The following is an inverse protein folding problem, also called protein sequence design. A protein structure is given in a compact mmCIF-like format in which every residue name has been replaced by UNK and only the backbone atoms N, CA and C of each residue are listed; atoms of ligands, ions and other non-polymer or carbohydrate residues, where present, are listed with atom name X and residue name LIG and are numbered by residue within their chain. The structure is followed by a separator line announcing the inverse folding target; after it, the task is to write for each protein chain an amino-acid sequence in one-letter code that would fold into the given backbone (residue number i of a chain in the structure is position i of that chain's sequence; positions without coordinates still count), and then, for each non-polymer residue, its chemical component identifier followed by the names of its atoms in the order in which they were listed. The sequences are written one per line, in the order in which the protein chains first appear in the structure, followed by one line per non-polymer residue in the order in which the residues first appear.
data_IF_990581875922
#
_entry.id   IF_990581875922
#
_cell.length_a   1.000
_cell.length_b   1.000
_cell.length_c   1.000
_cell.angle_alpha   90.00
_cell.angle_beta   90.00
_cell.angle_gamma   90.00
#
_symmetry.space_group_name_H-M   'P 1'
#
loop_
_entity.id
_entity.type
_entity.pdbx_description
1 polymer ?
#
# COMPACT_ATOMS: atom_id res chain seq x y z
N UNK A 1 -4.87 -23.39 8.93
CA UNK A 1 -3.46 -22.58 8.44
C UNK A 1 -3.13 -21.63 9.56
N UNK A 2 -1.81 -22.07 10.18
CA UNK A 2 -1.16 -20.91 10.94
C UNK A 2 -0.39 -20.15 9.96
N UNK A 3 -0.75 -19.01 10.32
CA UNK A 3 0.65 -17.76 9.60
C UNK A 3 1.42 -16.76 10.49
N UNK A 4 2.40 -17.04 10.24
CA UNK A 4 3.21 -16.63 11.21
C UNK A 4 3.87 -14.97 10.60
N UNK A 5 3.67 -13.88 11.23
CA UNK A 5 4.20 -12.99 10.61
C UNK A 5 5.46 -12.06 11.13
N UNK A 6 6.85 -12.17 10.65
CA UNK A 6 7.74 -11.47 10.84
C UNK A 6 7.55 -9.71 10.86
N UNK A 7 7.37 -9.12 12.16
CA UNK A 7 7.79 -7.49 12.33
C UNK A 7 9.16 -7.33 11.79
N UNK A 8 9.53 -6.90 10.49
CA UNK A 8 11.04 -6.20 10.46
C UNK A 8 11.57 -4.99 9.84
N UNK A 9 12.30 -4.25 10.99
CA UNK A 9 12.45 -3.16 10.17
C UNK A 9 13.89 -3.34 9.16
N UNK A 10 13.41 -2.86 7.75
CA UNK A 10 14.54 -3.15 7.20
C UNK A 10 14.85 -1.94 6.67
N UNK A 11 15.24 -1.07 7.56
CA UNK A 11 16.00 0.35 7.30
C UNK A 11 15.50 1.19 5.90
N UNK A 12 16.45 1.48 4.78
CA UNK A 12 16.47 2.14 4.02
C UNK A 12 16.09 1.32 2.70
N UNK A 13 16.38 0.12 3.12
CA UNK A 13 16.12 -1.30 1.99
C UNK A 13 14.10 -1.05 2.14
N UNK A 14 13.53 -1.49 0.57
CA UNK A 14 12.96 -2.40 0.63
C UNK A 14 12.27 -3.42 1.18
N UNK A 15 12.95 -4.34 1.48
CA UNK A 15 13.32 -5.54 2.79
C UNK A 15 12.56 -6.50 1.79
N UNK A 16 12.49 -6.83 0.61
CA UNK A 16 11.90 -8.10 -0.02
C UNK A 16 13.10 -9.47 0.53
N UNK A 17 14.37 -9.04 0.04
CA UNK A 17 15.12 -10.58 0.12
C UNK A 17 15.92 -10.70 1.46
N UNK A 18 16.00 -9.48 2.13
CA UNK A 18 16.50 -9.77 4.01
C UNK A 18 15.13 -10.17 4.47
N UNK A 19 13.61 -10.49 4.21
CA UNK A 19 12.33 -10.54 4.96
C UNK A 19 12.45 -12.18 4.55
N UNK A 20 12.79 -12.38 3.01
CA UNK A 20 12.57 -13.96 2.79
C UNK A 20 13.86 -14.54 3.05
N UNK A 21 15.22 -13.80 3.47
CA UNK A 21 15.87 -15.05 4.06
C UNK A 21 15.91 -15.39 5.71
N UNK A 22 14.96 -13.98 6.08
CA UNK A 22 14.46 -14.07 7.51
C UNK A 22 13.60 -15.04 7.83
N UNK A 23 12.33 -15.41 7.23
CA UNK A 23 11.53 -16.35 6.91
C UNK A 23 11.97 -17.71 6.43
N UNK A 24 12.85 -17.70 5.88
CA UNK A 24 13.57 -19.15 5.51
C UNK A 24 14.58 -19.79 6.79
N UNK A 25 15.31 -19.17 7.68
CA UNK A 25 16.34 -18.74 8.36
C UNK A 25 14.80 -19.60 9.80
N UNK A 26 14.32 -18.85 10.03
CA UNK A 26 13.23 -19.59 11.02
C UNK A 26 12.49 -20.65 11.15
N UNK A 27 11.88 -21.22 9.63
CA UNK A 27 11.34 -21.74 9.12
C UNK A 27 11.52 -23.49 9.49
N UNK A 28 12.03 -24.08 10.05
CA UNK A 28 12.93 -24.85 10.87
C UNK A 28 12.28 -24.80 12.25
N UNK A 29 12.45 -24.13 12.76
CA UNK A 29 12.30 -23.56 14.24
C UNK A 29 10.86 -23.53 14.25
N UNK A 30 9.86 -22.73 13.54
CA UNK A 30 8.03 -23.21 13.35
C UNK A 30 7.81 -24.67 13.21
N UNK A 31 8.13 -25.38 12.44
CA UNK A 31 8.16 -26.76 11.90
C UNK A 31 7.96 -27.90 13.66
N UNK A 32 9.36 -27.44 14.02
CA UNK A 32 9.62 -28.16 15.26
C UNK A 32 8.94 -27.55 16.15
N UNK A 33 8.18 -26.41 16.72
CA UNK A 33 7.45 -26.28 17.82
C UNK A 33 5.98 -26.40 17.43
N UNK A 34 5.40 -26.20 15.87
CA UNK A 34 3.99 -26.39 15.63
C UNK A 34 3.84 -28.31 15.37
N UNK A 35 4.82 -28.65 14.81
CA UNK A 35 5.00 -30.08 14.60
C UNK A 35 4.05 -30.30 13.27
N UNK A 36 3.82 -28.81 12.66
CA UNK A 36 3.52 -28.61 10.88
C UNK A 36 4.66 -28.66 10.04
N UNK A 37 4.10 -28.69 8.67
CA UNK A 37 4.71 -28.33 7.74
C UNK A 37 4.80 -26.79 7.39
N UNK A 38 5.99 -25.83 6.38
CA UNK A 38 5.95 -24.69 6.57
C UNK A 38 5.95 -24.80 5.01
N UNK A 39 5.31 -23.97 4.57
CA UNK A 39 4.52 -23.87 2.87
C UNK A 39 5.21 -22.68 2.36
N UNK A 40 5.29 -21.82 2.60
CA UNK A 40 5.50 -20.58 2.46
C UNK A 40 6.74 -19.53 2.74
N UNK A 41 7.41 -19.02 2.41
CA UNK A 41 8.40 -18.17 3.48
C UNK A 41 8.84 -16.93 2.60
N UNK A 42 7.58 -15.81 2.21
CA UNK A 42 7.65 -15.19 1.37
C UNK A 42 7.08 -13.35 2.62
N UNK A 43 7.39 -12.58 2.05
CA UNK A 43 7.08 -11.17 2.54
C UNK A 43 5.59 -11.48 1.90
N UNK A 44 4.81 -10.15 2.69
CA UNK A 44 3.64 -9.74 1.71
C UNK A 44 3.86 -8.39 1.45
N UNK A 45 3.44 -7.98 -0.15
CA UNK A 45 3.42 -6.35 -0.12
C UNK A 45 1.96 -5.47 0.58
N UNK A 46 1.68 -6.38 1.12
CA UNK A 46 0.88 -5.16 1.95
C UNK A 46 0.85 -4.70 2.97
N UNK A 47 2.04 -3.80 2.75
CA UNK A 47 2.91 -3.22 4.19
C UNK A 47 2.15 -2.27 5.09
N UNK A 48 0.94 -3.12 5.54
CA UNK A 48 0.24 -1.88 6.32
C UNK A 48 0.79 -1.49 7.70
N UNK A 49 2.15 -1.72 8.08
CA UNK A 49 2.90 -1.45 9.08
C UNK A 49 3.75 -0.43 8.27
N UNK A 50 4.30 -0.02 6.78
CA UNK A 50 4.83 1.37 6.62
C UNK A 50 4.02 2.20 6.06
N UNK A 51 3.41 2.80 6.88
CA UNK A 51 2.66 3.60 5.75
C UNK A 51 2.86 5.31 5.84
N UNK A 52 2.89 5.91 5.10
CA UNK A 52 3.18 7.58 5.16
C UNK A 52 1.49 8.45 4.53
N UNK A 53 1.85 9.56 4.99
CA UNK A 53 0.43 10.19 5.08
C UNK A 53 0.89 11.63 4.62
N UNK A 54 0.01 12.07 3.59
CA UNK A 54 0.66 13.56 2.96
C UNK A 54 -0.87 14.75 2.91
N UNK A 55 -0.74 15.62 3.38
CA UNK A 55 -2.02 16.82 3.39
C UNK A 55 -1.48 17.97 2.45
N UNK A 56 -2.05 18.62 1.90
CA UNK A 56 -1.97 20.11 1.87
C UNK A 56 -3.41 20.97 1.69
N UNK A 57 -2.66 21.89 1.72
CA UNK A 57 -3.56 23.37 2.01
C UNK A 57 -3.80 24.61 0.60
N UNK A 58 -4.76 24.34 0.62
CA UNK A 58 -4.85 25.25 -1.02
C UNK A 58 -5.48 26.44 -0.56
N UNK A 59 -4.98 27.67 -1.08
CA UNK A 59 -5.87 29.15 -1.09
C UNK A 59 -7.34 28.53 -2.29
N UNK A 60 -8.24 29.44 -1.88
CA UNK A 60 -9.44 28.92 -2.53
C UNK A 60 -9.68 29.69 -3.63
N UNK A 61 -9.55 30.68 -4.03
CA UNK A 61 -9.18 31.85 -5.10
C UNK A 61 -7.75 31.48 -6.76
N UNK A 62 -6.96 30.61 -5.69
CA UNK A 62 -5.78 29.98 -6.53
C UNK A 62 -6.43 28.80 -7.25
N UNK A 63 -7.12 27.87 -6.65
CA UNK A 63 -7.23 26.60 -7.17
C UNK A 63 -9.03 27.10 -8.22
N UNK A 64 -9.24 28.47 -7.90
CA UNK A 64 -10.70 28.84 -8.84
C UNK A 64 -11.88 29.11 -8.28
N UNK A 65 -11.59 29.40 -6.98
CA UNK A 65 -13.07 29.88 -5.76
C UNK A 65 -14.01 28.74 -5.65
N UNK A 66 -14.88 29.41 -4.51
CA UNK A 66 -16.12 27.99 -4.35
C UNK A 66 -16.50 27.01 -4.53
N UNK A 67 -16.82 27.41 -6.00
CA UNK A 67 -17.76 26.38 -6.59
C UNK A 67 -16.68 25.18 -6.89
N UNK A 68 -14.96 26.03 -7.37
CA UNK A 68 -14.48 24.93 -7.97
C UNK A 68 -13.96 24.01 -6.48
N UNK A 69 -14.02 24.32 -5.58
CA UNK A 69 -13.76 23.32 -4.73
C UNK A 69 -15.07 22.47 -4.29
N UNK A 70 -16.33 23.07 -3.71
CA UNK A 70 -17.25 22.48 -4.34
C UNK A 70 -17.59 20.93 -5.23
N UNK A 71 -17.18 21.30 -6.36
CA UNK A 71 -17.13 20.78 -7.76
C UNK A 71 -15.90 19.03 -7.21
N UNK A 72 -14.87 20.00 -6.26
CA UNK A 72 -13.68 19.16 -6.19
C UNK A 72 -14.05 17.84 -4.91
N UNK A 73 -15.31 18.42 -4.04
CA UNK A 73 -15.46 17.54 -3.14
C UNK A 73 -16.43 16.88 -3.65
N UNK A 74 -17.36 16.91 -4.37
CA UNK A 74 -18.98 16.08 -4.96
C UNK A 74 -17.94 15.41 -6.39
N UNK A 75 -16.69 15.36 -6.96
CA UNK A 75 -15.65 14.68 -7.44
C UNK A 75 -14.91 13.39 -6.48
N UNK A 76 -14.88 13.92 -5.44
CA UNK A 76 -14.25 12.86 -4.23
C UNK A 76 -15.45 12.09 -3.91
N UNK A 77 -16.58 12.55 -3.28
CA UNK A 77 -17.69 11.93 -3.32
C UNK A 77 -18.48 10.79 -4.27
N UNK A 78 -18.36 10.94 -5.44
CA UNK A 78 -18.36 10.15 -6.77
C UNK A 78 -17.50 9.34 -6.23
N UNK A 79 -16.16 9.73 -6.14
CA UNK A 79 -15.13 8.24 -6.73
C UNK A 79 -15.24 7.27 -5.08
N UNK A 80 -15.61 7.87 -4.19
CA UNK A 80 -16.15 7.53 -2.78
C UNK A 80 -17.16 6.36 -2.65
N UNK A 81 -17.95 6.84 -3.37
CA UNK A 81 -18.80 5.81 -3.54
C UNK A 81 -19.51 5.29 -4.62
N UNK A 82 -18.45 4.96 -5.89
CA UNK A 82 -18.78 4.24 -7.14
C UNK A 82 -17.72 3.46 -7.16
N UNK A 83 -17.34 2.68 -7.39
CA UNK A 83 -15.79 1.61 -7.42
C UNK A 83 -15.44 1.56 -8.95
N UNK A 84 -16.43 1.97 -10.05
CA UNK A 84 -15.64 2.16 -11.37
C UNK A 84 -14.66 3.64 -11.37
N UNK A 85 -15.60 4.78 -10.59
CA UNK A 85 -14.98 6.06 -10.33
C UNK A 85 -13.57 5.74 -9.81
N UNK A 86 -13.52 5.12 -8.41
CA UNK A 86 -12.57 4.82 -7.37
C UNK A 86 -11.31 4.30 -8.45
N UNK A 87 -11.70 3.74 -9.38
CA UNK A 87 -10.42 2.94 -10.14
C UNK A 87 -9.39 4.26 -10.35
N UNK A 88 -10.16 4.86 -11.64
CA UNK A 88 -9.72 5.93 -12.33
C UNK A 88 -9.20 7.07 -11.58
N UNK A 89 -10.23 7.84 -9.89
CA UNK A 89 -9.46 8.42 -8.84
C UNK A 89 -8.19 7.79 -8.93
N UNK A 90 -7.59 6.65 -8.23
CA UNK A 90 -6.85 5.98 -8.07
C UNK A 90 -5.44 5.62 -8.84
N UNK A 91 -5.78 5.63 -10.27
CA UNK A 91 -5.24 5.81 -11.40
C UNK A 91 -4.48 6.92 -11.29
N UNK A 92 -5.19 7.89 -11.36
CA UNK A 92 -5.13 9.42 -11.47
C UNK A 92 -3.50 9.59 -10.32
N UNK A 93 -4.08 9.46 -9.02
CA UNK A 93 -2.86 9.44 -8.44
C UNK A 93 -1.30 8.68 -8.40
N UNK A 94 -2.07 7.23 -8.78
CA UNK A 94 -0.62 6.21 -9.62
C UNK A 94 0.13 6.42 -10.46
N UNK A 95 -0.09 7.79 -11.22
CA UNK A 95 0.62 8.53 -12.37
C UNK A 95 1.65 9.04 -12.08
N UNK A 96 1.63 9.88 -10.62
CA UNK A 96 2.64 10.70 -10.14
C UNK A 96 3.41 9.39 -9.22
N UNK A 97 3.07 9.11 -8.67
CA UNK A 97 3.52 8.17 -7.71
C UNK A 97 4.71 7.30 -8.36
N UNK A 98 4.12 6.58 -8.95
CA UNK A 98 5.24 5.62 -9.96
C UNK A 98 5.73 6.62 -10.95
N UNK A 99 5.92 7.46 -11.52
CA UNK A 99 6.78 8.07 -12.28
C UNK A 99 8.12 8.45 -11.36
N UNK A 100 7.78 9.14 -10.23
CA UNK A 100 8.69 9.00 -8.85
C UNK A 100 9.24 7.73 -8.88
N UNK A 101 8.30 6.76 -8.48
CA UNK A 101 9.46 5.36 -8.14
C UNK A 101 10.19 4.15 -9.12
N UNK A 102 9.67 4.86 -10.45
CA UNK A 102 10.35 4.71 -11.54
C UNK A 102 12.02 5.29 -11.46
N UNK A 103 11.77 6.76 -11.66
CA UNK A 103 13.04 7.56 -11.26
C UNK A 103 13.82 7.01 -10.64
N UNK A 104 13.39 6.75 -9.83
CA UNK A 104 14.08 6.43 -8.31
C UNK A 104 14.27 5.04 -8.22
N UNK A 105 14.32 4.06 -8.95
CA UNK A 105 14.51 2.38 -9.19
C UNK A 105 13.62 1.68 -8.48
N UNK A 106 12.78 2.06 -7.92
CA UNK A 106 11.75 1.29 -6.90
C UNK A 106 11.17 0.30 -7.62
N UNK A 107 10.45 -0.39 -6.61
CA UNK A 107 9.68 -1.87 -7.33
C UNK A 107 8.29 -0.77 -7.79
N UNK A 108 7.61 -0.52 -8.76
CA UNK A 108 6.82 -0.21 -8.85
C UNK A 108 5.29 -1.05 -8.97
N UNK A 109 5.42 -2.55 -9.29
CA UNK A 109 4.54 -3.29 -9.18
C UNK A 109 4.50 -3.55 -7.63
N UNK A 110 5.14 -3.76 -6.73
CA UNK A 110 4.90 -3.81 -5.17
C UNK A 110 4.21 -2.31 -4.68
N UNK A 111 4.69 -1.44 -5.26
CA UNK A 111 3.49 -0.48 -4.83
C UNK A 111 2.01 -0.24 -5.26
N UNK A 112 1.74 -0.59 -6.51
CA UNK A 112 0.72 -0.68 -6.95
C UNK A 112 -0.45 -1.69 -6.27
N UNK A 113 -0.03 -3.01 -5.75
CA UNK A 113 -0.45 -3.85 -5.35
C UNK A 113 -0.96 -3.71 -3.94
N UNK A 114 -0.01 -2.83 -2.89
CA UNK A 114 -0.13 -2.42 -1.89
C UNK A 114 -1.77 -1.35 -2.14
N UNK A 115 -0.96 -0.51 -2.81
CA UNK A 115 -1.41 0.86 -2.85
C UNK A 115 -3.34 0.32 -2.79
N UNK A 116 -3.51 -0.11 -4.29
CA UNK A 116 -4.66 -0.82 -4.79
C UNK A 116 -5.56 -1.79 -3.37
N UNK A 117 -5.00 -2.73 -2.65
CA UNK A 117 -5.11 -3.46 -1.81
C UNK A 117 -5.56 -2.79 -0.19
N UNK A 118 -5.12 -2.18 0.06
CA UNK A 118 -5.01 -1.26 0.69
C UNK A 118 -6.71 0.28 0.66
N UNK A 119 -7.15 0.47 -0.68
CA UNK A 119 -7.59 1.44 -0.66
C UNK A 119 -8.66 0.39 -0.92
N UNK A 120 -8.93 -1.15 -1.31
CA UNK A 120 -10.38 -2.11 -1.28
C UNK A 120 -10.76 -2.52 0.14
N UNK A 121 -9.47 -2.19 1.23
CA UNK A 121 -9.74 -2.82 2.40
C UNK A 121 -11.25 -2.38 3.08
N UNK A 122 -11.80 -3.43 3.32
CA UNK A 122 -13.07 -2.80 3.97
C UNK A 122 -12.52 -2.43 5.51
N UNK A 123 -13.28 -1.30 5.97
CA UNK A 123 -13.13 -1.47 7.42
C UNK A 123 -14.41 -1.83 8.16
N UNK A 124 -13.86 -2.66 8.87
CA UNK A 124 -14.86 -3.29 10.11
C UNK A 124 -14.78 -2.27 10.68
N UNK A 125 -15.86 -1.76 10.67
CA UNK A 125 -16.34 -0.55 11.85
C UNK A 125 -17.39 -1.35 12.64
#
# INVERSE_FOLDING_TARGET
MLIVELLIDVGDAMGANVTNTMCEAIAPLIEKVSGGRVLLRILSNYSTKRMVTATAVFDKDSVGGEKIVDDMISAFQFANNDTFRAVTHNKGVMNGTISVANATGQDSRAIEAAAHAYAAKKWNV
#
